data_IF_352649847418
#
_entry.id   IF_352649847418
#
_cell.length_a   1.000
_cell.length_b   1.000
_cell.length_c   1.000
_cell.angle_alpha   90.00
_cell.angle_beta   90.00
_cell.angle_gamma   90.00
#
_symmetry.space_group_name_H-M   'P 1'
#
loop_
_entity.id
_entity.type
_entity.pdbx_description
1 polymer ?
#
# COMPACT_ATOMS: atom_id res chain seq x y z
N UNK A 1 -21.81 18.60 -36.73
CA UNK A 1 -21.59 16.76 -36.70
C UNK A 1 -20.11 16.45 -37.25
N UNK A 2 -18.90 17.09 -37.90
CA UNK A 2 -17.70 16.70 -38.54
C UNK A 2 -16.79 16.86 -37.03
N UNK A 3 -16.82 18.07 -36.50
CA UNK A 3 -15.70 18.09 -35.31
C UNK A 3 -16.29 17.25 -34.34
N UNK A 4 -17.09 16.74 -33.90
CA UNK A 4 -16.98 15.83 -32.99
C UNK A 4 -16.88 14.26 -33.26
N UNK A 5 -16.99 13.85 -34.65
CA UNK A 5 -16.72 12.78 -35.27
C UNK A 5 -15.22 12.63 -34.93
N UNK A 6 -14.45 13.64 -35.46
CA UNK A 6 -12.99 14.18 -35.13
C UNK A 6 -12.47 13.83 -33.71
N UNK A 7 -13.14 14.44 -32.96
CA UNK A 7 -13.29 14.65 -31.24
C UNK A 7 -13.58 12.84 -30.96
N UNK A 8 -14.29 12.25 -31.14
CA UNK A 8 -14.43 10.95 -31.09
C UNK A 8 -13.19 10.22 -31.24
N UNK A 9 -12.92 10.32 -32.96
CA UNK A 9 -12.09 9.46 -33.59
C UNK A 9 -10.36 9.97 -33.07
N UNK A 10 -10.36 11.14 -32.16
CA UNK A 10 -8.81 11.34 -31.43
C UNK A 10 -9.02 11.04 -29.71
N UNK A 11 -10.04 10.56 -30.03
CA UNK A 11 -10.39 9.92 -28.16
C UNK A 11 -10.02 8.71 -28.33
N UNK A 12 -9.91 8.06 -28.85
CA UNK A 12 -9.03 6.64 -28.97
C UNK A 12 -7.84 6.56 -28.29
N UNK A 13 -7.45 5.35 -27.71
CA UNK A 13 -6.05 5.06 -26.75
C UNK A 13 -5.35 4.79 -27.83
N UNK A 14 -4.16 5.74 -28.08
CA UNK A 14 -2.86 5.70 -28.91
C UNK A 14 -1.39 5.45 -27.93
N UNK A 15 -1.89 5.15 -26.73
CA UNK A 15 -0.66 4.77 -25.81
C UNK A 15 0.53 3.89 -26.21
N UNK A 16 0.33 2.84 -26.90
CA UNK A 16 1.22 2.02 -27.32
C UNK A 16 1.62 2.64 -29.29
N UNK A 17 0.81 3.15 -29.58
CA UNK A 17 1.37 3.83 -30.78
C UNK A 17 2.59 5.13 -30.55
N UNK A 18 2.14 5.51 -29.58
CA UNK A 18 3.03 7.34 -28.93
C UNK A 18 4.08 6.28 -28.42
N UNK A 19 3.99 5.39 -27.49
CA UNK A 19 4.69 4.55 -26.58
C UNK A 19 5.25 3.33 -27.09
N UNK A 20 6.04 3.40 -28.51
CA UNK A 20 6.13 1.80 -29.14
C UNK A 20 6.82 0.87 -28.05
N UNK A 21 6.56 -0.19 -28.26
CA UNK A 21 7.36 -1.39 -27.24
C UNK A 21 8.50 -1.80 -28.68
N UNK A 22 9.45 -1.11 -28.44
CA UNK A 22 10.61 -1.08 -29.24
C UNK A 22 11.51 -2.19 -28.46
N UNK A 23 11.67 -3.34 -29.25
CA UNK A 23 13.04 -4.60 -29.02
C UNK A 23 12.24 -5.96 -28.04
N UNK A 24 11.33 -5.70 -27.76
CA UNK A 24 10.28 -6.71 -27.51
C UNK A 24 9.42 -7.60 -28.68
N UNK A 25 9.46 -8.69 -28.30
CA UNK A 25 8.42 -10.30 -29.25
C UNK A 25 7.46 -10.32 -28.87
N UNK A 26 7.16 -10.08 -27.46
CA UNK A 26 5.87 -10.49 -26.83
C UNK A 26 5.49 -9.29 -26.20
N UNK A 27 4.68 -8.13 -26.20
CA UNK A 27 4.18 -7.06 -25.87
C UNK A 27 2.88 -6.47 -25.77
N UNK A 28 2.19 -5.72 -25.24
CA UNK A 28 0.89 -5.77 -25.24
C UNK A 28 0.05 -4.65 -26.32
N UNK A 29 -1.12 -5.05 -26.56
CA UNK A 29 -1.63 -4.23 -27.41
C UNK A 29 -2.19 -3.49 -27.02
N UNK A 30 -2.76 -2.40 -28.13
CA UNK A 30 -4.12 -1.22 -27.97
C UNK A 30 -4.90 -1.33 -26.72
N UNK A 31 -5.51 -3.09 -27.20
CA UNK A 31 -6.03 -3.85 -26.34
C UNK A 31 -5.87 -4.23 -24.32
N UNK A 32 -4.51 -4.18 -24.67
CA UNK A 32 -4.29 -4.67 -23.44
C UNK A 32 -3.66 -3.14 -22.55
N UNK A 33 -3.66 -2.01 -23.19
CA UNK A 33 -3.44 -0.68 -22.75
C UNK A 33 -5.08 -0.67 -22.57
N UNK A 34 -6.20 -0.72 -23.03
CA UNK A 34 -7.20 0.05 -22.64
C UNK A 34 -8.27 -0.74 -21.50
N UNK A 35 -7.63 -2.20 -20.99
CA UNK A 35 -7.61 -2.71 -19.71
C UNK A 35 -7.19 -1.61 -19.07
N UNK A 36 -5.66 -1.67 -19.24
CA UNK A 36 -5.13 -1.22 -17.86
C UNK A 36 -5.20 0.35 -17.55
N UNK A 37 -5.98 1.31 -18.78
CA UNK A 37 -6.73 2.16 -18.75
C UNK A 37 -8.57 1.71 -17.79
N UNK A 38 -8.76 0.59 -17.70
CA UNK A 38 -9.93 0.47 -17.25
C UNK A 38 -9.69 -0.13 -15.84
N UNK A 39 -8.72 -0.09 -15.55
CA UNK A 39 -8.18 -0.30 -13.89
C UNK A 39 -7.81 1.08 -13.54
N UNK A 40 -6.52 1.63 -14.08
CA UNK A 40 -6.55 3.15 -13.49
C UNK A 40 -8.03 3.58 -13.24
N UNK A 41 -9.08 4.21 -13.95
CA UNK A 41 -9.94 4.62 -13.84
C UNK A 41 -10.64 4.29 -12.61
N UNK A 42 -10.84 2.33 -12.44
CA UNK A 42 -11.00 2.23 -10.87
C UNK A 42 -10.59 2.41 -9.53
N UNK A 43 -9.24 2.38 -9.84
CA UNK A 43 -8.93 2.59 -8.63
C UNK A 43 -8.47 4.61 -8.21
N UNK A 44 -8.66 5.13 -9.75
CA UNK A 44 -9.09 6.60 -9.58
C UNK A 44 -10.32 6.75 -9.03
N UNK A 45 -11.18 6.21 -9.13
CA UNK A 45 -12.67 6.27 -8.92
C UNK A 45 -12.72 5.63 -7.01
N UNK A 46 -12.11 4.71 -6.81
CA UNK A 46 -12.30 4.81 -5.51
C UNK A 46 -11.20 5.59 -4.92
N UNK A 47 -10.48 5.77 -4.59
CA UNK A 47 -9.27 6.68 -4.75
C UNK A 47 -10.04 8.40 -4.37
N UNK A 48 -10.94 8.74 -5.30
CA UNK A 48 -11.85 9.95 -5.11
C UNK A 48 -12.75 9.63 -3.96
N UNK A 49 -13.63 8.95 -3.82
CA UNK A 49 -14.72 8.16 -3.34
C UNK A 49 -13.97 8.03 -1.57
N UNK A 50 -13.05 7.52 -1.22
CA UNK A 50 -12.00 7.16 0.14
C UNK A 50 -11.79 8.62 0.46
N UNK A 51 -11.50 9.68 -0.45
CA UNK A 51 -10.76 10.95 -0.05
C UNK A 51 -12.51 11.70 0.06
N UNK A 52 -12.76 11.67 -0.16
CA UNK A 52 -14.20 12.78 -0.10
C UNK A 52 -15.06 12.10 1.41
N UNK A 53 -14.95 10.87 1.53
CA UNK A 53 -15.32 9.92 2.58
C UNK A 53 -14.77 10.46 3.80
N UNK A 54 -13.28 10.38 3.79
CA UNK A 54 -12.73 10.94 4.81
C UNK A 54 -12.35 12.19 5.12
N UNK A 55 -12.93 13.15 4.33
CA UNK A 55 -12.85 14.57 4.38
C UNK A 55 -14.42 14.86 5.33
N UNK A 56 -15.20 14.24 5.44
CA UNK A 56 -16.23 14.25 6.17
C UNK A 56 -16.67 13.53 7.72
N UNK A 57 -14.92 13.32 7.88
CA UNK A 57 -14.53 12.70 9.16
C UNK A 57 -13.36 13.54 10.35
N UNK A 58 -13.79 14.05 11.42
CA UNK A 58 -12.79 14.35 12.03
C UNK A 58 -11.52 14.16 11.75
N UNK A 59 -10.20 14.45 12.12
CA UNK A 59 -8.97 13.99 11.43
C UNK A 59 -8.44 12.76 12.91
N UNK A 60 -9.22 12.47 13.94
CA UNK A 60 -8.46 11.54 14.55
C UNK A 60 -9.48 9.99 14.38
N UNK A 61 -10.45 10.52 13.51
CA UNK A 61 -11.08 9.15 13.06
C UNK A 61 -11.15 8.85 11.21
N UNK A 62 -9.76 9.09 11.27
CA UNK A 62 -9.15 9.28 9.41
C UNK A 62 -8.49 7.74 9.31
N UNK A 63 -7.91 7.01 10.70
CA UNK A 63 -6.76 6.04 10.47
C UNK A 63 -7.33 5.18 9.66
N UNK A 64 -8.97 4.62 9.17
CA UNK A 64 -9.10 3.60 8.40
C UNK A 64 -9.17 3.99 6.78
N UNK A 65 -9.03 5.61 7.02
CA UNK A 65 -9.57 6.39 5.72
C UNK A 65 -7.85 6.03 4.60
N UNK A 66 -6.74 6.15 5.50
CA UNK A 66 -5.44 6.32 5.62
C UNK A 66 -4.68 5.12 4.82
N UNK A 67 -5.32 4.26 5.65
CA UNK A 67 -5.27 2.71 4.86
C UNK A 67 -5.65 2.52 3.55
N UNK A 68 -6.89 3.06 3.15
CA UNK A 68 -7.40 2.64 2.36
C UNK A 68 -6.38 3.47 0.82
N UNK A 69 -6.58 4.66 1.31
CA UNK A 69 -5.65 5.31 -0.01
C UNK A 69 -4.77 5.35 -0.19
N UNK A 70 -3.62 4.97 0.48
CA UNK A 70 -2.28 4.75 0.16
C UNK A 70 -2.17 3.89 -0.76
N UNK A 71 -2.70 2.45 -0.27
CA UNK A 71 -2.35 1.39 -1.48
C UNK A 71 -3.73 1.54 -3.31
N UNK A 72 -4.59 1.95 -2.73
CA UNK A 72 -5.16 2.72 -3.66
C UNK A 72 -4.32 3.65 -5.39
N UNK A 73 -4.00 4.87 -3.98
CA UNK A 73 -3.12 5.78 -4.52
C UNK A 73 -2.02 5.37 -5.57
N UNK A 74 -1.22 4.51 -4.63
CA UNK A 74 -0.09 3.80 -5.47
C UNK A 74 -0.46 2.76 -6.55
N UNK A 75 -1.29 2.00 -6.79
CA UNK A 75 -1.56 1.36 -7.55
C UNK A 75 -2.39 2.28 -9.00
N UNK A 76 -2.99 3.38 -8.67
CA UNK A 76 -3.58 3.86 -9.46
C UNK A 76 -2.70 4.74 -10.37
N UNK A 77 -1.03 5.03 -9.87
CA UNK A 77 -0.23 6.21 -10.22
C UNK A 77 0.59 4.87 -11.29
N UNK A 78 0.67 3.20 -10.40
CA UNK A 78 1.67 2.82 -11.34
C UNK A 78 0.48 2.07 -12.61
N UNK A 79 -1.00 1.77 -12.47
CA UNK A 79 -1.38 1.48 -13.55
C UNK A 79 -1.62 2.76 -14.66
N UNK A 80 -1.57 3.60 -14.40
CA UNK A 80 -1.60 4.94 -15.06
C UNK A 80 -0.36 5.14 -16.02
N UNK A 81 0.94 4.46 -15.39
CA UNK A 81 2.37 4.14 -16.30
C UNK A 81 2.46 2.93 -17.21
N UNK A 82 1.65 1.86 -16.75
CA UNK A 82 1.41 0.56 -17.39
C UNK A 82 0.57 0.57 -18.81
N UNK A 83 -0.87 1.50 -18.38
CA UNK A 83 -1.64 1.76 -19.54
C UNK A 83 -1.03 2.77 -20.51
N UNK A 84 -0.24 3.00 -19.99
CA UNK A 84 0.59 4.19 -21.18
C UNK A 84 1.71 4.09 -21.68
N UNK A 85 1.93 2.09 -21.65
CA UNK A 85 2.87 1.15 -22.24
C UNK A 85 4.11 1.88 -21.60
N UNK A 86 4.39 2.10 -20.50
CA UNK A 86 5.77 2.73 -19.60
C UNK A 86 5.96 1.93 -18.84
N UNK A 87 6.88 1.90 -18.24
CA UNK A 87 7.71 1.04 -16.73
C UNK A 87 7.79 -0.11 -16.95
N UNK A 88 8.28 -0.71 -18.00
CA UNK A 88 8.89 -1.53 -18.20
C UNK A 88 10.31 -2.17 -19.08
N UNK A 89 10.96 -3.17 -19.12
CA UNK A 89 11.77 -3.72 -19.86
C UNK A 89 11.73 -5.07 -20.56
N UNK A 90 12.78 -4.98 -21.42
CA UNK A 90 12.62 -6.45 -22.27
C UNK A 90 13.65 -7.56 -21.40
N UNK A 91 13.13 -8.82 -21.58
CA UNK A 91 13.82 -9.72 -20.70
C UNK A 91 13.68 -11.09 -21.56
N UNK A 92 14.92 -11.71 -21.74
CA UNK A 92 14.33 -12.97 -22.49
C UNK A 92 13.64 -14.09 -21.99
N UNK A 93 12.45 -14.77 -22.78
CA UNK A 93 11.88 -15.59 -22.12
C UNK A 93 12.64 -17.08 -21.77
N UNK A 94 12.81 -17.45 -20.50
CA UNK A 94 12.79 -18.73 -20.53
C UNK A 94 12.24 -19.91 -20.70
N UNK A 95 11.04 -19.48 -21.22
CA UNK A 95 10.14 -20.96 -21.97
C UNK A 95 9.57 -20.49 -23.40
N UNK A 96 9.45 -21.74 -24.17
CA UNK A 96 9.32 -21.22 -25.49
C UNK A 96 7.54 -21.71 -25.58
N UNK A 97 6.37 -21.21 -24.59
CA UNK A 97 5.31 -21.76 -24.71
C UNK A 97 4.48 -20.87 -25.83
N UNK A 98 4.88 -19.63 -25.61
CA UNK A 98 4.01 -18.47 -26.33
C UNK A 98 4.96 -18.08 -27.53
N UNK A 99 4.55 -17.97 -28.63
CA UNK A 99 4.99 -17.69 -30.03
C UNK A 99 4.25 -17.03 -31.02
N UNK A 100 4.49 -15.43 -31.41
CA UNK A 100 4.06 -14.32 -32.13
C UNK A 100 4.82 -15.00 -33.75
N UNK A 101 4.38 -14.44 -34.62
CA UNK A 101 3.99 -13.95 -35.89
C UNK A 101 5.73 -12.92 -36.35
N UNK A 102 5.22 -12.31 -35.78
CA UNK A 102 6.76 -10.98 -35.71
C UNK A 102 8.09 -11.35 -35.23
N UNK A 103 8.08 -12.50 -33.93
CA UNK A 103 8.80 -12.89 -33.15
C UNK A 103 10.54 -12.68 -33.55
N UNK A 104 11.35 -11.98 -33.44
CA UNK A 104 12.81 -11.93 -33.81
C UNK A 104 13.59 -12.80 -33.10
N UNK A 105 13.50 -13.06 -32.20
CA UNK A 105 14.45 -13.92 -31.30
C UNK A 105 13.71 -15.77 -30.96
N UNK A 106 14.68 -16.86 -30.48
CA UNK A 106 13.87 -17.55 -29.90
C UNK A 106 14.64 -18.20 -28.38
N UNK A 107 14.18 -18.40 -27.58
CA UNK A 107 12.99 -17.45 -27.27
C UNK A 107 12.98 -16.77 -27.29
N UNK A 108 11.87 -15.50 -27.50
CA UNK A 108 11.95 -14.47 -27.63
C UNK A 108 11.57 -13.38 -26.46
N UNK A 109 11.78 -11.99 -26.87
CA UNK A 109 12.04 -10.82 -25.40
C UNK A 109 10.46 -10.33 -24.94
N UNK A 110 10.48 -10.85 -23.55
CA UNK A 110 9.26 -10.06 -23.00
C UNK A 110 8.91 -8.88 -22.44
N UNK A 111 8.25 -8.26 -23.26
CA UNK A 111 7.82 -7.25 -21.73
C UNK A 111 7.49 -7.29 -20.56
N UNK A 112 8.24 -7.37 -19.46
CA UNK A 112 8.09 -7.06 -18.49
C UNK A 112 7.93 -5.75 -17.37
N UNK A 113 6.77 -5.63 -16.90
CA UNK A 113 6.01 -4.18 -16.30
C UNK A 113 6.99 -4.20 -14.86
N UNK A 114 7.85 -3.60 -14.36
CA UNK A 114 8.90 -3.35 -13.50
C UNK A 114 7.70 -2.51 -12.71
N UNK A 115 7.04 -1.76 -13.44
CA UNK A 115 6.52 -0.76 -12.38
C UNK A 115 5.25 -1.16 -11.71
N UNK A 116 4.41 -2.57 -12.24
CA UNK A 116 3.67 -2.97 -11.52
C UNK A 116 4.54 -3.70 -9.89
N UNK A 117 4.95 -4.06 -9.65
CA UNK A 117 6.18 -4.49 -8.67
C UNK A 117 6.76 -3.64 -7.82
N UNK A 118 6.93 -1.92 -8.44
CA UNK A 118 6.82 -0.80 -7.47
C UNK A 118 5.61 -0.63 -6.69
N UNK A 119 4.64 -0.58 -7.19
CA UNK A 119 2.88 -0.28 -7.34
C UNK A 119 3.15 -1.68 -6.18
N UNK A 120 3.29 -2.42 -6.10
CA UNK A 120 2.86 -3.74 -5.23
C UNK A 120 4.16 -3.64 -4.07
N UNK A 121 5.23 -2.81 -4.35
CA UNK A 121 6.35 -2.42 -3.06
C UNK A 121 5.68 -1.55 -2.16
N UNK A 122 5.03 -0.38 -2.68
CA UNK A 122 3.86 0.56 -1.90
C UNK A 122 2.76 -0.05 -1.82
N UNK A 123 1.94 -0.93 -1.82
CA UNK A 123 0.14 -1.08 -2.22
C UNK A 123 0.24 -2.47 -0.93
N UNK A 124 1.05 -3.19 -1.53
CA UNK A 124 0.82 -4.43 -0.69
C UNK A 124 1.34 -5.08 0.77
N UNK A 125 1.96 -4.07 1.69
CA UNK A 125 1.90 -3.84 2.91
C UNK A 125 0.23 -3.48 3.83
N UNK A 126 -0.03 -2.73 2.71
CA UNK A 126 -1.63 -2.37 3.55
C UNK A 126 -2.68 -3.05 4.06
N UNK A 127 -2.72 -4.07 3.13
CA UNK A 127 -3.99 -5.69 3.55
C UNK A 127 -3.37 -5.72 5.05
N UNK A 128 -2.23 -6.07 5.32
CA UNK A 128 -1.66 -7.00 6.35
C UNK A 128 -1.53 -5.96 7.73
N UNK A 129 -1.14 -4.43 7.50
CA UNK A 129 -0.97 -3.39 8.00
C UNK A 129 -3.09 -3.43 8.41
N UNK A 130 -3.57 -3.25 7.79
CA UNK A 130 -5.08 -3.51 7.97
C UNK A 130 -5.89 -4.67 8.75
N UNK A 131 -5.60 -5.36 8.79
CA UNK A 131 -5.39 -6.79 9.42
C UNK A 131 -5.01 -7.10 10.28
N UNK A 132 -3.84 -6.18 10.69
CA UNK A 132 -3.28 -5.75 12.15
C UNK A 132 -3.96 -5.15 12.72
N UNK A 133 -4.54 -4.12 12.72
CA UNK A 133 -5.17 -3.17 12.73
C UNK A 133 -6.38 -3.56 13.95
N UNK A 134 -7.12 -4.58 13.17
CA UNK A 134 -8.19 -5.65 14.00
C UNK A 134 -7.75 -5.81 15.68
N UNK A 135 -6.20 -6.03 15.26
CA UNK A 135 -5.62 -6.76 16.38
C UNK A 135 -5.26 -6.07 17.77
N UNK A 136 -5.06 -4.32 17.25
CA UNK A 136 -4.37 -3.20 18.01
C UNK A 136 -2.66 -4.37 17.92
N UNK A 137 -2.15 -5.03 17.16
CA UNK A 137 -1.08 -5.60 16.87
C UNK A 137 0.12 -4.82 17.16
N UNK A 138 1.12 -5.05 18.07
CA UNK A 138 2.02 -4.30 18.40
C UNK A 138 3.12 -3.62 17.21
N UNK A 139 3.55 -2.33 17.36
CA UNK A 139 4.13 -2.07 15.81
C UNK A 139 5.32 -2.57 15.29
N UNK A 140 6.14 -3.02 16.36
CA UNK A 140 7.32 -3.75 16.02
C UNK A 140 7.13 -5.24 15.19
N UNK A 141 5.67 -6.09 15.55
CA UNK A 141 5.44 -7.01 14.99
C UNK A 141 4.46 -6.44 13.76
N UNK A 142 3.82 -5.74 13.32
CA UNK A 142 3.83 -4.90 12.26
C UNK A 142 4.49 -4.46 11.22
N UNK A 143 6.15 -4.05 11.45
CA UNK A 143 6.90 -3.83 10.93
C UNK A 143 7.32 -5.34 10.72
N UNK A 144 7.70 -6.34 11.44
CA UNK A 144 7.86 -7.53 11.05
C UNK A 144 7.04 -7.96 10.09
N UNK A 145 5.79 -7.78 9.98
CA UNK A 145 5.22 -8.27 8.90
C UNK A 145 4.94 -7.87 7.33
N UNK A 146 5.32 -6.31 7.43
CA UNK A 146 5.48 -5.36 6.14
C UNK A 146 6.92 -5.84 5.96
N UNK A 147 7.85 -5.83 6.67
CA UNK A 147 9.03 -6.41 6.04
C UNK A 147 9.50 -7.84 5.43
N UNK A 148 8.30 -8.74 5.96
CA UNK A 148 8.29 -9.85 5.39
C UNK A 148 7.43 -9.87 3.93
N UNK A 149 6.04 -9.09 3.66
CA UNK A 149 5.24 -8.92 2.68
C UNK A 149 6.63 -8.41 1.72
N UNK A 150 7.65 -7.22 1.94
CA UNK A 150 8.40 -6.66 0.79
C UNK A 150 9.58 -7.67 0.61
N UNK A 151 9.71 -8.43 1.33
CA UNK A 151 10.73 -9.75 0.69
C UNK A 151 10.65 -10.61 -0.21
N UNK A 152 8.94 -10.26 -0.31
CA UNK A 152 7.62 -11.35 -0.85
C UNK A 152 7.73 -10.03 -2.52
N UNK A 153 7.31 -9.09 -2.53
CA UNK A 153 7.39 -8.11 -3.84
C UNK A 153 8.62 -7.98 -3.96
N UNK A 154 9.77 -7.74 -3.48
CA UNK A 154 11.37 -7.59 -4.06
C UNK A 154 11.57 -9.20 -4.40
N UNK A 155 11.43 -10.33 -4.15
CA UNK A 155 11.65 -11.51 -4.50
C UNK A 155 11.34 -11.91 -6.28
N UNK A 156 9.83 -11.77 -5.98
CA UNK A 156 8.97 -11.44 -7.97
C UNK A 156 9.81 -10.41 -8.72
N UNK A 157 9.37 -9.18 -8.04
CA UNK A 157 10.48 -8.34 -8.98
C UNK A 157 11.75 -9.16 -9.14
N UNK A 158 12.69 -9.10 -8.75
CA UNK A 158 13.74 -10.19 -9.34
C UNK A 158 13.69 -11.64 -10.08
N UNK A 159 12.33 -12.08 -9.84
CA UNK A 159 12.31 -13.08 -10.80
C UNK A 159 11.39 -12.85 -11.77
N UNK A 160 11.48 -12.01 -12.17
CA UNK A 160 10.46 -11.20 -13.25
C UNK A 160 11.76 -10.77 -14.40
N UNK A 161 12.68 -10.34 -13.69
CA UNK A 161 13.57 -9.67 -14.51
C UNK A 161 14.96 -10.56 -14.69
N UNK A 162 14.83 -12.04 -13.80
CA UNK A 162 16.23 -12.88 -14.25
C UNK A 162 15.24 -13.86 -15.59
N UNK A 163 16.24 -14.05 -16.45
CA UNK A 163 16.43 -15.17 -17.71
C UNK A 163 16.42 -16.38 -17.68
N UNK A 164 16.93 -16.93 -16.58
CA UNK A 164 17.69 -17.91 -16.38
C UNK A 164 16.62 -18.65 -15.33
N UNK A 165 16.58 -19.94 -15.06
CA UNK A 165 15.85 -20.30 -14.61
C UNK A 165 16.17 -20.66 -13.02
N UNK A 166 17.25 -19.59 -12.23
CA UNK A 166 17.17 -19.32 -11.31
C UNK A 166 16.02 -18.32 -10.50
N UNK A 167 15.48 -17.68 -11.58
CA UNK A 167 14.30 -17.17 -11.04
C UNK A 167 12.82 -17.37 -10.07
N UNK A 168 13.41 -19.35 -10.68
CA UNK A 168 12.92 -20.01 -9.72
C UNK A 168 12.99 -20.04 -8.18
N UNK A 169 14.07 -19.57 -7.34
CA UNK A 169 14.63 -19.83 -6.46
C UNK A 169 14.00 -18.32 -5.80
N UNK A 170 14.20 -17.34 -6.31
CA UNK A 170 13.39 -16.28 -5.97
C UNK A 170 11.86 -16.12 -5.54
N UNK A 171 11.15 -16.95 -6.67
CA UNK A 171 9.85 -17.22 -6.40
C UNK A 171 9.58 -18.07 -5.12
N UNK A 172 10.42 -18.64 -4.67
CA UNK A 172 10.27 -20.08 -3.91
C UNK A 172 10.70 -19.10 -2.38
N UNK A 173 11.91 -18.38 -2.11
CA UNK A 173 12.06 -17.30 -1.44
C UNK A 173 10.70 -16.28 -0.74
N UNK A 174 10.38 -15.85 -2.06
CA UNK A 174 9.12 -14.98 -1.94
C UNK A 174 7.89 -15.21 -1.23
N UNK A 175 7.15 -16.87 -1.32
CA UNK A 175 6.42 -17.68 -1.20
C UNK A 175 6.46 -18.14 0.03
N UNK A 176 7.89 -18.29 0.17
CA UNK A 176 8.04 -18.54 1.97
C UNK A 176 7.94 -17.50 2.65
N UNK A 177 8.83 -16.38 2.66
CA UNK A 177 7.90 -14.77 3.21
C UNK A 177 6.10 -14.45 2.88
N UNK A 178 5.56 -14.92 1.86
CA UNK A 178 4.15 -14.73 2.26
C UNK A 178 3.88 -16.10 3.51
N UNK A 179 3.98 -16.69 3.46
CA UNK A 179 3.91 -18.08 3.78
C UNK A 179 4.13 -17.38 5.36
N UNK A 180 4.96 -17.06 6.17
CA UNK A 180 5.67 -16.75 7.05
C UNK A 180 4.55 -15.49 7.66
N UNK A 181 4.27 -14.31 6.56
CA UNK A 181 3.53 -13.38 7.30
C UNK A 181 2.12 -13.63 7.61
N UNK A 182 1.95 -15.07 6.29
CA UNK A 182 0.22 -15.34 7.23
C UNK A 182 -0.03 -16.38 8.39
N UNK A 183 1.23 -17.04 8.71
CA UNK A 183 1.20 -17.68 9.81
C UNK A 183 1.24 -16.61 11.10
N UNK A 184 1.93 -15.56 10.64
CA UNK A 184 2.48 -14.55 11.63
C UNK A 184 0.76 -13.05 12.44
N UNK A 185 0.21 -13.28 10.75
CA UNK A 185 -0.89 -12.62 11.12
C UNK A 185 -2.13 -14.01 11.93
N UNK A 186 -1.92 -15.16 11.48
CA UNK A 186 -3.34 -15.82 11.56
C UNK A 186 -2.72 -16.55 12.91
N UNK A 187 -1.88 -16.34 13.70
CA UNK A 187 -1.33 -16.42 15.19
C UNK A 187 -1.41 -15.11 16.42
N UNK A 188 -0.73 -14.30 15.88
CA UNK A 188 0.16 -13.20 17.05
C UNK A 188 -1.59 -12.44 16.47
N UNK A 189 -1.99 -11.43 15.21
CA UNK A 189 -2.90 -10.60 15.16
C UNK A 189 -4.06 -11.08 15.86
N UNK A 190 -4.21 -12.81 14.97
CA UNK A 190 -5.74 -13.59 15.55
C UNK A 190 -5.92 -13.42 17.08
N UNK A 191 -5.03 -14.24 17.70
CA UNK A 191 -4.75 -14.39 19.55
C UNK A 191 -5.00 -12.62 20.00
N UNK A 192 -5.01 -12.03 19.38
CA UNK A 192 -5.17 -10.36 20.20
C UNK A 192 -6.59 -10.22 19.69
N UNK A 193 -7.05 -10.62 18.36
CA UNK A 193 -8.47 -10.33 18.16
C UNK A 193 -9.53 -11.22 19.41
N UNK A 194 -9.00 -12.41 19.29
CA UNK A 194 -10.01 -13.38 20.13
C UNK A 194 -9.62 -12.96 21.49
N UNK A 195 -8.63 -12.72 22.13
CA UNK A 195 -8.54 -12.14 23.45
C UNK A 195 -9.18 -11.00 23.86
N UNK A 196 -10.02 -10.15 23.18
CA UNK A 196 -11.39 -8.73 22.85
C UNK A 196 -12.27 -9.39 23.52
N UNK A 197 -12.74 -10.85 23.57
CA UNK A 197 -14.08 -11.24 23.36
C UNK A 197 -15.67 -10.70 22.23
N UNK A 198 -14.74 -10.28 21.67
CA UNK A 198 -15.78 -9.76 20.71
C UNK A 198 -15.78 -10.36 19.29
N UNK A 199 -17.04 -11.45 19.39
CA UNK A 199 -17.38 -12.62 18.58
C UNK A 199 -17.70 -12.16 16.89
N UNK A 200 -18.19 -10.96 17.15
CA UNK A 200 -18.29 -10.00 15.72
C UNK A 200 -17.18 -9.43 15.06
N UNK A 201 -16.40 -9.23 15.85
CA UNK A 201 -14.67 -8.51 15.71
C UNK A 201 -14.06 -9.71 15.18
N UNK A 202 -14.21 -10.75 15.88
CA UNK A 202 -13.45 -12.36 15.19
C UNK A 202 -14.02 -12.63 13.89
N UNK A 203 -15.13 -12.67 14.14
CA UNK A 203 -16.00 -12.99 12.10
C UNK A 203 -15.35 -12.05 11.13
N UNK A 204 -15.38 -10.86 11.25
CA UNK A 204 -15.05 -10.01 10.45
C UNK A 204 -13.49 -10.33 9.92
N UNK A 205 -12.79 -10.07 11.00
CA UNK A 205 -10.92 -11.00 11.00
C UNK A 205 -11.33 -11.53 9.89
N UNK A 206 -12.17 -13.05 10.36
CA UNK A 206 -11.55 -13.92 9.97
C UNK A 206 -11.97 -13.72 8.50
N UNK A 207 -12.91 -13.46 7.92
CA UNK A 207 -13.72 -13.21 6.38
C UNK A 207 -12.37 -12.02 5.87
N UNK A 208 -12.23 -10.78 6.94
CA UNK A 208 -11.54 -10.09 6.01
C UNK A 208 -10.11 -10.71 5.72
N UNK A 209 -9.32 -11.05 6.48
CA UNK A 209 -8.15 -11.72 6.05
C UNK A 209 -8.14 -13.27 5.49
N UNK A 210 -9.04 -13.90 5.75
CA UNK A 210 -9.44 -15.23 4.69
C UNK A 210 -9.31 -14.66 3.49
N UNK A 211 -10.10 -13.85 2.74
CA UNK A 211 -10.48 -13.32 1.18
C UNK A 211 -9.32 -12.68 1.09
N UNK A 212 -7.92 -11.82 2.01
CA UNK A 212 -7.03 -11.64 1.57
C UNK A 212 -5.83 -12.64 1.29
N UNK A 213 -6.09 -14.15 2.13
CA UNK A 213 -5.06 -14.92 1.69
C UNK A 213 -5.65 -15.61 0.48
N UNK A 214 -6.65 -15.90 0.06
CA UNK A 214 -7.24 -16.63 -0.70
C UNK A 214 -6.83 -15.74 -2.20
N UNK A 215 -6.81 -14.65 -2.04
CA UNK A 215 -6.49 -13.66 -3.43
C UNK A 215 -4.80 -13.47 -3.42
N UNK A 216 -3.96 -13.23 -2.41
CA UNK A 216 -2.51 -13.49 -2.26
C UNK A 216 -1.80 -14.97 -2.79
N UNK A 217 -2.52 -15.79 -2.34
CA UNK A 217 -2.37 -17.58 -2.60
C UNK A 217 -2.65 -17.51 -4.44
N UNK A 218 -3.32 -16.96 -5.05
CA UNK A 218 -3.83 -16.52 -6.81
C UNK A 218 -2.30 -15.97 -6.84
N UNK A 219 -1.78 -14.67 -6.74
CA UNK A 219 -0.45 -13.54 -7.42
C UNK A 219 0.55 -15.09 -7.60
N UNK A 220 1.30 -15.35 -6.75
CA UNK A 220 2.14 -16.85 -7.47
C UNK A 220 2.00 -17.75 -8.59
N UNK A 221 0.31 -18.33 -8.62
CA UNK A 221 -0.05 -18.41 -9.74
C UNK A 221 -0.10 -17.79 -10.95
N UNK A 222 -0.48 -16.80 -10.89
CA UNK A 222 -0.69 -15.43 -11.72
C UNK A 222 1.03 -15.20 -12.50
N UNK A 223 2.10 -14.93 -11.59
CA UNK A 223 3.55 -15.17 -11.94
C UNK A 223 3.88 -16.11 -12.64
N UNK A 224 3.95 -17.86 -11.94
CA UNK A 224 4.26 -18.77 -12.39
C UNK A 224 3.56 -19.04 -14.02
N UNK A 225 2.70 -18.96 -14.50
CA UNK A 225 2.04 -18.81 -15.67
C UNK A 225 2.18 -17.92 -16.94
N UNK A 226 2.51 -16.65 -16.14
CA UNK A 226 3.31 -14.78 -16.85
C UNK A 226 4.65 -14.99 -16.63
N UNK A 227 5.19 -14.18 -16.45
CA UNK A 227 6.59 -13.87 -16.06
C UNK A 227 7.79 -15.09 -15.59
N UNK A 228 6.99 -16.15 -15.20
CA UNK A 228 8.22 -17.26 -14.74
C UNK A 228 7.90 -17.92 -16.12
N UNK A 229 6.78 -18.81 -16.41
CA UNK A 229 6.51 -20.06 -17.37
C UNK A 229 6.04 -19.34 -18.74
N UNK A 230 5.90 -18.14 -19.17
CA UNK A 230 5.55 -17.72 -20.26
C UNK A 230 4.60 -18.11 -21.07
N UNK A 231 4.09 -18.77 -20.42
CA UNK A 231 2.35 -19.16 -20.94
C UNK A 231 1.23 -18.45 -21.39
N UNK A 232 0.95 -17.17 -20.75
CA UNK A 232 0.29 -16.15 -21.09
C UNK A 232 0.96 -14.79 -21.39
N UNK A 233 0.54 -14.55 -22.66
CA UNK A 233 1.33 -13.41 -23.03
C UNK A 233 0.68 -12.14 -22.53
N UNK A 234 1.49 -10.74 -22.96
CA UNK A 234 1.51 -9.79 -21.75
C UNK A 234 -0.48 -9.06 -22.01
N UNK A 235 -0.73 -9.35 -22.42
CA UNK A 235 -2.19 -8.76 -22.61
C UNK A 235 -2.92 -9.77 -21.44
N UNK A 236 -2.85 -11.18 -21.76
CA UNK A 236 -3.87 -11.78 -20.75
C UNK A 236 -3.14 -11.89 -19.45
N UNK A 237 -1.83 -11.37 -19.05
CA UNK A 237 -0.84 -11.18 -18.00
C UNK A 237 -1.96 -10.03 -17.20
N UNK A 238 -1.75 -9.09 -18.47
CA UNK A 238 -2.10 -7.71 -17.36
C UNK A 238 -3.59 -8.18 -17.12
N UNK A 239 -4.62 -8.66 -17.64
CA UNK A 239 -5.98 -8.64 -16.88
C UNK A 239 -6.10 -9.31 -15.96
N UNK A 240 -5.10 -10.82 -16.02
CA UNK A 240 -5.16 -11.84 -14.44
C UNK A 240 -4.36 -10.50 -13.53
N UNK A 241 -3.64 -10.34 -13.63
CA UNK A 241 -3.20 -9.24 -12.48
C UNK A 241 -4.20 -8.26 -12.56
N UNK A 242 -4.73 -7.55 -13.14
CA UNK A 242 -5.70 -6.75 -13.25
C UNK A 242 -6.63 -7.02 -12.26
N UNK A 243 -7.64 -7.90 -12.49
CA UNK A 243 -8.44 -8.26 -11.72
C UNK A 243 -7.99 -8.21 -10.25
N UNK A 244 -6.78 -9.04 -9.94
CA UNK A 244 -6.26 -9.47 -8.70
C UNK A 244 -6.05 -8.37 -8.20
N UNK A 245 -5.39 -7.41 -8.68
CA UNK A 245 -4.75 -6.05 -7.88
C UNK A 245 -6.49 -5.17 -7.48
N UNK A 246 -7.24 -5.14 -8.34
CA UNK A 246 -8.48 -4.38 -8.12
C UNK A 246 -8.91 -4.70 -6.73
N UNK A 247 -9.29 -6.14 -6.77
CA UNK A 247 -9.95 -7.04 -5.97
C UNK A 247 -9.24 -6.91 -4.52
N UNK A 248 -7.68 -7.11 -4.53
CA UNK A 248 -6.85 -7.12 -3.75
C UNK A 248 -6.16 -5.75 -2.89
N UNK A 249 -5.89 -4.90 -3.90
CA UNK A 249 -5.26 -3.64 -3.65
C UNK A 249 -5.90 -2.32 -3.55
N UNK A 250 -7.81 -2.80 -3.83
CA UNK A 250 -8.00 -1.77 -4.22
C UNK A 250 -9.75 -1.63 -3.34
N UNK A 251 -10.26 -2.48 -3.74
CA UNK A 251 -11.82 -2.82 -3.19
C UNK A 251 -11.48 -3.71 -1.93
N UNK A 252 -10.63 -4.37 -1.48
CA UNK A 252 -10.52 -4.90 0.09
C UNK A 252 -10.01 -3.94 0.77
N UNK A 253 -8.90 -3.14 0.68
CA UNK A 253 -8.67 -2.23 1.34
C UNK A 253 -9.47 -1.06 1.33
N UNK A 254 -10.58 -0.89 0.78
CA UNK A 254 -11.90 -0.06 0.64
C UNK A 254 -12.37 -0.45 1.78
N UNK A 255 -12.91 -1.89 1.59
CA UNK A 255 -13.93 -2.51 1.95
C UNK A 255 -13.67 -2.53 3.47
N UNK A 256 -12.34 -2.52 3.93
CA UNK A 256 -11.75 -2.72 5.31
C UNK A 256 -12.28 -0.95 6.11
N UNK A 257 -12.46 -0.38 5.64
CA UNK A 257 -12.85 1.22 5.91
C UNK A 257 -14.25 0.91 6.40
N UNK A 258 -15.01 -0.25 5.84
CA UNK A 258 -16.77 -0.14 5.86
C UNK A 258 -17.03 -0.88 7.46
N UNK A 259 -15.94 -2.26 7.15
CA UNK A 259 -15.90 -3.24 8.55
C UNK A 259 -15.63 -2.61 9.68
N UNK A 260 -14.31 -1.91 9.48
CA UNK A 260 -14.00 -0.90 10.57
C UNK A 260 -14.84 -0.31 11.47
N UNK A 261 -15.44 0.45 10.70
CA UNK A 261 -16.27 1.92 10.65
C UNK A 261 -17.43 0.80 11.21
N UNK A 262 -18.00 -0.28 10.95
CA UNK A 262 -18.90 -1.13 11.48
C UNK A 262 -19.03 -1.79 13.11
N UNK A 263 -17.60 -2.27 13.21
CA UNK A 263 -17.32 -2.84 14.47
C UNK A 263 -17.07 -1.78 15.58
N UNK A 264 -16.71 -0.64 15.14
CA UNK A 264 -16.30 0.78 15.73
C UNK A 264 -15.01 0.54 16.52
N UNK A 265 -14.35 2.12 16.65
CA UNK A 265 -12.92 1.79 16.91
C UNK A 265 -12.69 1.42 18.17
N UNK A 266 -13.37 1.44 19.50
CA UNK A 266 -13.92 1.32 20.99
C UNK A 266 -13.54 -0.38 21.05
N UNK A 267 -14.17 -1.03 20.08
CA UNK A 267 -14.18 -2.26 19.85
C UNK A 267 -12.87 -3.04 19.65
N UNK A 268 -12.09 -2.00 18.61
CA UNK A 268 -10.67 -2.51 17.92
C UNK A 268 -9.80 -2.07 18.99
N UNK A 269 -10.09 -1.17 20.45
CA UNK A 269 -9.51 -0.74 21.04
C UNK A 269 -8.30 0.53 20.79
N UNK A 270 -8.82 1.38 19.94
CA UNK A 270 -8.54 2.77 19.44
C UNK A 270 -9.71 3.53 20.08
N UNK A 271 -9.27 4.72 21.65
CA UNK A 271 -9.69 5.34 22.14
C UNK A 271 -9.25 6.58 21.76
N UNK A 272 -9.78 7.53 21.53
CA UNK A 272 -9.37 9.41 21.28
C UNK A 272 -10.50 9.63 22.44
N UNK A 273 -9.09 10.78 23.13
CA UNK A 273 -9.38 11.97 23.78
C UNK A 273 -9.95 12.64 22.98
N UNK A 274 -10.75 13.45 23.15
CA UNK A 274 -10.66 14.67 22.31
C UNK A 274 -9.92 15.67 22.55
N UNK A 275 -9.87 16.16 21.87
CA UNK A 275 -8.30 17.40 22.66
C UNK A 275 -9.37 18.43 23.29
N UNK A 276 -8.71 18.29 24.53
CA UNK A 276 -8.87 19.61 25.17
C UNK A 276 -8.92 20.64 25.00
N UNK A 277 -9.72 21.34 24.45
CA UNK A 277 -10.32 22.43 24.10
C UNK A 277 -9.81 23.42 25.54
N UNK A 278 -8.39 23.73 25.96
CA UNK A 278 -8.23 24.40 26.77
C UNK A 278 -8.83 26.01 26.23
N UNK A 279 -9.85 26.52 27.25
CA UNK A 279 -9.72 27.81 26.79
C UNK A 279 -8.82 28.66 27.29
N UNK A 280 -8.04 28.93 26.11
CA UNK A 280 -7.23 30.45 25.94
C UNK A 280 -7.80 31.19 27.50
N UNK A 281 -7.30 30.89 28.54
CA UNK A 281 -7.03 32.11 29.63
C UNK A 281 -6.03 32.87 28.97
N UNK A 282 -6.47 34.27 28.28
CA UNK A 282 -5.86 35.19 28.38
C UNK A 282 -5.46 35.58 29.90
N UNK A 283 -4.02 35.11 30.02
CA UNK A 283 -3.48 35.80 31.50
C UNK A 283 -3.42 36.72 31.22
N UNK A 284 -3.84 37.79 31.68
CA UNK A 284 -3.84 39.25 31.92
C UNK A 284 -2.82 39.17 32.82
N UNK A 285 -1.63 39.92 32.84
CA UNK A 285 -0.36 40.03 33.35
C UNK A 285 -0.59 40.30 34.38
N UNK A 286 -0.27 40.07 35.68
CA UNK A 286 -0.55 40.69 36.80
C UNK A 286 0.43 41.29 37.12
N UNK A 287 0.17 43.16 37.81
CA UNK A 287 1.01 43.93 37.55
C UNK A 287 2.04 43.37 38.69
N UNK A 288 3.61 43.80 38.58
CA UNK A 288 4.57 43.82 39.16
C UNK A 288 3.86 44.36 40.96
N UNK A 289 4.43 44.14 41.97
CA UNK A 289 4.09 44.76 43.40
C UNK A 289 5.52 45.44 43.44
N UNK A 290 5.50 47.21 44.14
CA UNK A 290 6.31 47.78 43.91
C UNK A 290 7.82 47.26 44.52
N UNK A 291 8.80 47.72 44.35
CA UNK A 291 10.16 47.04 44.98
C UNK A 291 10.16 48.39 46.66
N UNK A 292 10.41 47.45 47.21
CA UNK A 292 10.54 47.82 49.00
C UNK A 292 12.28 48.40 48.78
N UNK A 293 12.51 49.69 49.13
CA UNK A 293 13.49 49.94 49.14
C UNK A 293 14.57 49.77 50.56
N UNK A 294 15.58 49.36 50.26
CA UNK A 294 16.56 49.03 51.15
C UNK A 294 17.63 49.90 52.49
N UNK A 295 16.56 49.59 53.62
CA UNK A 295 17.31 50.70 54.70
C UNK A 295 18.33 49.89 55.37
N UNK A 296 19.58 50.93 54.86
CA UNK A 296 20.89 50.82 55.78
C UNK A 296 20.63 50.73 56.68
N UNK A 297 21.65 49.65 57.56
CA UNK A 297 21.91 50.05 58.84
C UNK A 297 23.38 49.36 59.07
N UNK A 298 23.57 51.03 59.39
CA UNK A 298 25.00 51.51 60.27
C UNK A 298 25.50 50.25 61.50
N UNK A 299 26.86 49.59 61.06
CA UNK A 299 27.45 49.09 62.08
C UNK A 299 28.00 49.75 63.27
N UNK A 300 27.98 49.70 64.81
CA UNK A 300 28.77 50.13 65.30
C UNK A 300 29.40 48.85 65.97
N UNK A 301 30.83 49.69 66.61
CA UNK A 301 31.58 48.63 67.37
C UNK A 301 31.31 48.37 68.28
N UNK A 302 32.08 47.23 68.87
CA UNK A 302 32.35 47.13 70.25
C UNK A 302 33.34 45.79 70.10
N UNK A 303 34.65 45.80 71.12
CA UNK A 303 36.26 45.27 71.27
C UNK A 303 35.61 44.26 72.02
N UNK A 304 36.59 43.28 71.78
CA UNK A 304 36.71 42.64 73.30
C UNK A 304 38.58 41.87 73.06
N UNK A 305 39.46 42.71 73.49
CA UNK A 305 40.43 41.95 73.65
C UNK A 305 40.71 40.78 74.80
N UNK A 306 41.40 39.73 75.45
CA UNK A 306 42.70 39.44 75.20
C UNK A 306 42.98 37.97 75.47
N UNK A 307 44.72 37.43 75.18
CA UNK A 307 45.13 36.30 75.89
C UNK A 307 44.90 34.78 76.08
N UNK A 308 45.32 33.96 75.39
CA UNK A 308 47.06 33.84 75.30
C UNK A 308 47.65 33.19 74.48
#
# INVERSE_FOLDING_TARGET
>A
MSNFIELVKRGGNEAVKINKPIGVDFHITDKGSDWLWSAFCIFLFFFIIMVLLMFRKPINERLFYYTALAPTGFMMIAYFTMASNLGWTPVKAKYDHVQTSTQAEHPGMRQVFYARYVGWFLAFPWPIIQASIFGKTPLWHIAFNVCFTEFYVVCFLIAALVHSTYKWGYYSFGIAAGIVTSISIMTTTRNLVKNKGNSELMNVFKIFYGIIMFLWLVYPVAFGISEGGNVLQPDSEHIFYGILDVLFLCVMPCLFVVFASYIGMDHIGYKFEAPELQPMAHSVPKALPPKLEKKTKKKGKKSKKSKK
#
